data_IF_555168289496
#
_entry.id   IF_555168289496
#
_cell.length_a   1.000
_cell.length_b   1.000
_cell.length_c   1.000
_cell.angle_alpha   90.00
_cell.angle_beta   90.00
_cell.angle_gamma   90.00
#
_symmetry.space_group_name_H-M   'P 1'
#
loop_
_entity.id
_entity.type
_entity.pdbx_description
1 polymer ?
#
# COMPACT_ATOMS: atom_id res chain seq x y z
N UNK A 1 -50.68 13.08 63.12
CA UNK A 1 -49.67 12.69 63.13
C UNK A 1 -49.23 11.26 62.95
N UNK A 2 -49.29 10.95 61.45
CA UNK A 2 -49.24 9.82 60.44
C UNK A 2 -48.81 10.02 59.46
N UNK A 3 -47.81 11.15 58.80
CA UNK A 3 -47.53 11.35 57.52
C UNK A 3 -45.02 11.40 57.52
N UNK A 4 -44.71 11.32 58.75
CA UNK A 4 -43.25 11.22 59.14
C UNK A 4 -42.94 10.05 58.78
N UNK A 5 -43.14 8.87 58.77
CA UNK A 5 -42.77 7.69 58.44
C UNK A 5 -42.13 7.34 57.40
N UNK A 6 -42.55 7.93 56.09
CA UNK A 6 -42.86 6.95 55.29
C UNK A 6 -41.32 7.47 53.88
N UNK A 7 -40.83 8.39 54.63
CA UNK A 7 -39.41 8.91 53.62
C UNK A 7 -38.06 8.34 54.09
N UNK A 8 -37.76 7.56 54.78
CA UNK A 8 -36.40 7.42 55.31
C UNK A 8 -35.64 5.61 54.77
N UNK A 9 -36.34 5.55 53.33
CA UNK A 9 -35.59 4.64 53.20
C UNK A 9 -34.53 5.15 51.76
N UNK A 10 -33.73 5.83 51.70
CA UNK A 10 -32.57 6.46 51.14
C UNK A 10 -31.71 5.19 50.94
N UNK A 11 -31.68 4.21 50.37
CA UNK A 11 -30.11 3.36 49.82
C UNK A 11 -29.70 4.05 49.27
N UNK A 12 -28.80 4.46 49.76
CA UNK A 12 -27.73 4.66 48.80
C UNK A 12 -27.17 3.74 47.96
N UNK A 13 -27.03 3.78 47.20
CA UNK A 13 -26.70 2.86 46.08
C UNK A 13 -25.06 3.65 45.24
N UNK A 14 -24.20 2.92 45.76
CA UNK A 14 -22.33 2.92 45.29
C UNK A 14 -22.33 2.46 44.37
N UNK A 15 -22.39 3.35 42.94
CA UNK A 15 -21.83 3.24 41.78
C UNK A 15 -20.83 2.80 41.85
N UNK A 16 -20.20 1.87 41.59
CA UNK A 16 -18.79 1.29 41.40
C UNK A 16 -18.67 1.01 40.00
N UNK A 17 -17.86 2.05 39.20
CA UNK A 17 -17.28 1.87 37.53
C UNK A 17 -16.60 0.43 37.54
N UNK A 18 -17.11 -0.76 36.74
CA UNK A 18 -16.48 -1.93 36.77
C UNK A 18 -15.48 -1.92 35.47
N UNK A 19 -13.89 -1.50 35.75
CA UNK A 19 -12.82 -1.72 35.07
C UNK A 19 -12.82 -3.42 34.14
N UNK A 20 -13.41 -3.71 33.26
CA UNK A 20 -12.57 -4.78 32.28
C UNK A 20 -10.88 -4.47 31.96
N UNK A 21 -10.31 -5.54 32.62
CA UNK A 21 -8.99 -5.94 32.56
C UNK A 21 -8.92 -7.20 31.91
N UNK A 22 -7.80 -7.53 31.18
CA UNK A 22 -6.97 -8.66 30.92
C UNK A 22 -6.01 -8.94 31.56
N UNK A 23 -6.27 -9.88 32.26
CA UNK A 23 -4.88 -10.21 33.36
C UNK A 23 -4.37 -11.69 32.30
N UNK A 24 -3.66 -11.37 31.54
CA UNK A 24 -2.88 -12.59 30.84
C UNK A 24 -1.80 -12.76 32.38
N UNK A 25 -2.32 -14.26 32.05
CA UNK A 25 -1.34 -15.36 33.46
C UNK A 25 -0.33 -16.27 32.09
N UNK A 26 1.09 -15.67 32.17
CA UNK A 26 2.02 -16.04 31.31
C UNK A 26 3.50 -16.20 32.14
N UNK A 27 3.81 -17.53 31.37
CA UNK A 27 5.39 -18.16 31.76
C UNK A 27 6.34 -17.72 30.89
N UNK A 28 6.98 -17.79 30.87
CA UNK A 28 8.30 -17.35 30.06
C UNK A 28 9.25 -18.59 29.99
N UNK A 29 9.01 -19.23 28.78
CA UNK A 29 9.50 -20.65 28.42
C UNK A 29 10.50 -20.31 27.62
N UNK A 30 11.78 -21.23 27.55
CA UNK A 30 12.25 -21.12 26.56
C UNK A 30 12.31 -22.67 25.57
N UNK A 31 12.77 -22.27 24.46
CA UNK A 31 12.46 -23.55 23.35
C UNK A 31 13.06 -23.00 22.13
N UNK A 32 13.23 -24.01 21.41
CA UNK A 32 13.48 -24.10 19.99
C UNK A 32 12.69 -23.93 19.22
N UNK A 33 12.40 -23.39 18.29
CA UNK A 33 11.50 -23.67 16.49
C UNK A 33 12.22 -24.25 15.95
N UNK A 34 11.53 -25.07 15.30
CA UNK A 34 11.95 -25.92 14.11
C UNK A 34 11.22 -25.47 12.94
N UNK A 35 11.40 -25.16 12.05
CA UNK A 35 10.80 -25.20 10.86
C UNK A 35 11.24 -26.16 9.88
N UNK A 36 10.42 -26.10 8.90
CA UNK A 36 10.29 -27.13 7.56
C UNK A 36 10.89 -25.73 6.46
N UNK A 37 12.02 -25.74 5.93
CA UNK A 37 12.06 -24.86 4.99
C UNK A 37 12.12 -25.63 3.43
N UNK A 38 12.13 -24.73 2.65
CA UNK A 38 12.33 -25.32 1.23
C UNK A 38 12.74 -24.09 0.62
N UNK A 39 14.12 -24.26 0.27
CA UNK A 39 15.03 -23.22 -0.46
C UNK A 39 14.61 -23.40 -1.73
N UNK A 40 14.10 -22.27 -2.42
CA UNK A 40 13.90 -21.87 -3.86
C UNK A 40 15.53 -21.60 -4.62
N UNK A 41 15.91 -22.21 -5.53
CA UNK A 41 16.88 -21.54 -6.33
C UNK A 41 16.72 -21.35 -7.90
N UNK A 42 17.29 -20.44 -7.96
CA UNK A 42 16.96 -19.48 -9.32
C UNK A 42 18.99 -19.59 -10.32
N UNK A 43 18.87 -20.06 -11.74
CA UNK A 43 19.73 -20.43 -12.37
C UNK A 43 20.10 -18.79 -12.71
N UNK A 44 19.78 -17.75 -12.26
CA UNK A 44 20.05 -16.24 -12.71
C UNK A 44 21.19 -15.50 -11.80
N UNK A 45 22.04 -14.78 -12.25
CA UNK A 45 22.57 -14.34 -11.02
C UNK A 45 22.04 -12.77 -10.09
N UNK A 46 20.98 -12.29 -11.03
CA UNK A 46 20.56 -11.11 -10.74
C UNK A 46 18.77 -11.70 -10.00
N UNK A 47 18.58 -11.55 -8.55
CA UNK A 47 17.26 -12.07 -8.07
C UNK A 47 16.95 -11.08 -7.45
N UNK A 48 15.76 -9.98 -7.42
CA UNK A 48 14.82 -9.14 -6.92
C UNK A 48 13.71 -9.82 -6.19
N UNK A 49 13.66 -10.25 -5.10
CA UNK A 49 12.78 -10.83 -4.34
C UNK A 49 11.49 -9.33 -3.71
N UNK A 50 10.47 -10.06 -4.30
CA UNK A 50 9.46 -9.17 -4.20
C UNK A 50 8.58 -9.34 -2.62
N UNK A 51 8.92 -9.54 -1.58
CA UNK A 51 8.29 -10.02 -0.95
C UNK A 51 8.87 -9.61 0.44
N UNK A 52 8.70 -9.00 1.25
CA UNK A 52 9.09 -9.44 2.89
C UNK A 52 9.47 -10.37 3.61
N UNK A 53 10.32 -10.56 4.50
CA UNK A 53 10.78 -11.19 5.46
C UNK A 53 9.28 -11.26 6.27
N UNK A 54 8.88 -12.88 7.04
CA UNK A 54 7.75 -12.58 7.73
C UNK A 54 6.36 -12.78 6.91
N UNK A 55 6.43 -12.24 5.21
CA UNK A 55 5.04 -11.97 4.65
C UNK A 55 5.06 -13.59 4.03
N UNK A 56 3.06 -13.32 4.45
CA UNK A 56 2.80 -15.08 3.97
C UNK A 56 2.44 -15.19 2.43
N UNK A 57 2.71 -16.32 2.09
CA UNK A 57 2.75 -16.75 0.51
C UNK A 57 1.59 -17.74 -0.17
N UNK A 58 0.87 -17.62 -0.68
CA UNK A 58 0.16 -18.52 -1.05
C UNK A 58 0.84 -19.24 -2.24
N UNK A 59 0.51 -20.80 -2.66
CA UNK A 59 1.03 -21.57 -3.68
C UNK A 59 0.67 -21.24 -4.93
N UNK A 60 1.65 -21.53 -5.50
CA UNK A 60 1.32 -20.95 -7.35
C UNK A 60 1.67 -19.00 -7.30
N UNK A 61 1.83 -18.30 -5.73
CA UNK A 61 2.33 -16.94 -5.83
C UNK A 61 3.69 -16.75 -6.21
N UNK A 62 4.10 -15.59 -7.09
CA UNK A 62 5.42 -15.41 -7.54
C UNK A 62 5.96 -14.32 -5.65
N UNK A 63 7.42 -15.02 -5.57
CA UNK A 63 8.37 -14.56 -4.46
C UNK A 63 9.72 -13.57 -4.69
N UNK A 64 9.75 -14.00 -6.15
CA UNK A 64 10.86 -13.05 -6.95
C UNK A 64 10.80 -13.09 -8.51
N UNK A 65 11.77 -11.99 -8.90
CA UNK A 65 11.86 -11.92 -10.29
C UNK A 65 13.41 -12.23 -10.88
N UNK A 66 13.48 -13.18 -11.42
CA UNK A 66 15.12 -13.38 -12.03
C UNK A 66 15.14 -12.40 -13.61
N UNK A 67 16.45 -11.84 -13.23
CA UNK A 67 17.06 -10.49 -14.84
C UNK A 67 18.05 -11.51 -15.22
N UNK A 68 18.47 -11.64 -16.72
CA UNK A 68 19.22 -12.10 -17.29
C UNK A 68 20.51 -11.13 -17.05
N UNK A 69 20.55 -9.48 -17.18
CA UNK A 69 21.64 -8.88 -16.75
C UNK A 69 21.28 -7.54 -15.91
N UNK A 70 21.72 -6.57 -15.75
CA UNK A 70 21.60 -5.68 -15.13
C UNK A 70 20.90 -4.62 -15.62
N UNK A 71 21.19 -4.55 -17.19
CA UNK A 71 20.61 -4.28 -17.72
C UNK A 71 18.57 -4.01 -17.89
N UNK A 72 18.84 -5.81 -18.17
CA UNK A 72 17.63 -5.68 -18.30
C UNK A 72 16.67 -5.54 -17.22
N UNK A 73 17.41 -5.34 -15.60
CA UNK A 73 16.91 -4.90 -14.87
C UNK A 73 16.61 -3.48 -14.58
N UNK A 74 17.55 -2.65 -14.98
CA UNK A 74 17.43 -1.33 -15.19
C UNK A 74 16.28 -0.62 -16.40
N UNK A 75 16.05 -1.31 -17.31
CA UNK A 75 15.38 -1.41 -18.35
C UNK A 75 13.61 -1.32 -18.06
N UNK A 76 13.48 -3.00 -17.14
CA UNK A 76 11.80 -3.31 -16.46
C UNK A 76 11.87 -2.48 -15.52
N UNK A 77 13.16 -1.91 -14.19
CA UNK A 77 12.57 -0.49 -13.85
C UNK A 77 12.38 0.66 -14.52
N UNK A 78 13.04 0.94 -15.41
CA UNK A 78 12.81 1.91 -16.14
C UNK A 78 11.34 2.20 -16.83
N UNK A 79 10.36 0.77 -17.00
CA UNK A 79 9.06 0.47 -17.90
C UNK A 79 8.08 0.50 -16.67
N UNK A 80 8.54 -0.16 -15.65
CA UNK A 80 7.41 0.55 -14.57
C UNK A 80 7.00 1.76 -14.35
N UNK A 81 8.87 2.70 -14.26
CA UNK A 81 8.46 4.24 -14.01
C UNK A 81 7.35 4.77 -14.68
N UNK A 82 7.82 4.52 -16.25
CA UNK A 82 7.23 5.24 -17.27
C UNK A 82 4.99 4.87 -16.96
N UNK A 83 5.16 3.35 -16.84
CA UNK A 83 4.00 2.93 -16.73
C UNK A 83 2.72 3.97 -15.66
N UNK A 84 3.75 4.40 -14.41
CA UNK A 84 3.62 4.55 -13.55
C UNK A 84 2.82 5.84 -13.60
N UNK A 85 3.87 6.70 -14.60
CA UNK A 85 3.70 8.30 -15.10
C UNK A 85 2.78 8.20 -15.94
N UNK A 86 2.39 7.39 -16.94
CA UNK A 86 1.56 7.15 -17.90
C UNK A 86 0.04 7.04 -16.79
N UNK A 87 -0.22 6.23 -15.75
CA UNK A 87 -1.50 5.87 -15.59
C UNK A 87 -1.51 7.72 -14.65
N UNK A 88 -0.55 8.51 -14.30
CA UNK A 88 -0.88 9.73 -13.65
C UNK A 88 -1.11 10.24 -14.16
N UNK A 89 -0.50 10.37 -15.30
CA UNK A 89 -0.98 11.83 -16.60
C UNK A 89 -2.56 11.65 -17.36
N UNK A 90 -3.27 10.04 -17.62
CA UNK A 90 -4.51 9.61 -17.50
C UNK A 90 -5.28 10.30 -16.74
N UNK A 91 -4.69 9.63 -15.15
CA UNK A 91 -6.06 9.60 -14.19
C UNK A 91 -6.16 11.25 -14.11
N UNK A 92 -5.20 12.29 -14.25
CA UNK A 92 -5.41 13.89 -14.25
C UNK A 92 -5.91 14.42 -15.61
N UNK A 93 -5.86 13.77 -16.59
CA UNK A 93 -6.75 14.16 -17.52
C UNK A 93 -8.11 13.89 -17.89
N UNK A 94 -8.18 12.84 -17.20
CA UNK A 94 -9.73 12.59 -16.86
C UNK A 94 -10.67 13.69 -16.02
N UNK A 95 -11.41 14.03 -16.58
CA UNK A 95 -12.88 14.80 -16.81
C UNK A 95 -12.20 16.44 -16.55
N UNK A 96 -10.88 16.88 -17.32
CA UNK A 96 -10.98 18.02 -17.90
C UNK A 96 -11.20 19.00 -17.61
N UNK A 97 -12.92 18.61 -18.44
CA UNK A 97 -14.20 19.86 -19.41
C UNK A 97 -15.01 19.68 -17.90
N UNK A 98 -14.89 19.09 -17.00
CA UNK A 98 -16.14 18.74 -15.58
C UNK A 98 -15.55 18.83 -14.28
N UNK A 99 -14.54 19.51 -14.25
CA UNK A 99 -13.92 19.23 -12.52
C UNK A 99 -14.66 20.23 -11.07
N UNK A 100 -14.30 19.67 -9.93
CA UNK A 100 -15.15 20.48 -9.26
C UNK A 100 -13.68 20.20 -8.10
N UNK A 101 -12.97 21.81 -8.34
CA UNK A 101 -11.83 21.41 -7.80
C UNK A 101 -12.27 21.94 -6.30
N UNK A 102 -13.20 22.39 -5.86
CA UNK A 102 -13.35 22.81 -3.94
C UNK A 102 -13.14 21.55 -3.46
N UNK A 103 -13.82 20.15 -4.22
CA UNK A 103 -13.81 18.74 -3.97
C UNK A 103 -12.84 18.10 -4.14
N UNK A 104 -12.07 18.15 -4.92
CA UNK A 104 -10.43 17.95 -5.15
C UNK A 104 -9.64 18.35 -4.34
N UNK A 105 -9.68 19.59 -4.01
CA UNK A 105 -8.98 20.32 -2.55
C UNK A 105 -9.30 19.42 -1.41
N UNK A 106 -10.69 19.44 -0.91
CA UNK A 106 -10.72 18.51 0.44
C UNK A 106 -10.32 17.17 0.32
N UNK A 107 -10.23 16.25 -0.88
CA UNK A 107 -9.73 15.10 -1.10
C UNK A 107 -8.22 14.98 -0.61
N UNK A 108 -7.37 15.92 -1.28
CA UNK A 108 -5.82 16.56 -0.90
C UNK A 108 -5.36 16.38 0.03
N UNK A 109 -6.85 17.14 1.02
CA UNK A 109 -6.02 17.59 2.50
C UNK A 109 -6.33 16.32 3.42
N UNK A 110 -7.58 15.62 2.88
CA UNK A 110 -7.81 14.47 3.81
C UNK A 110 -7.08 13.52 3.57
N UNK A 111 -6.47 13.34 2.47
CA UNK A 111 -5.42 12.30 1.45
C UNK A 111 -3.64 12.41 2.70
N UNK A 112 -3.90 14.05 2.42
CA UNK A 112 -2.47 14.64 3.92
C UNK A 112 -2.04 14.20 4.74
N UNK A 113 -3.89 14.22 5.74
CA UNK A 113 -4.48 13.54 7.37
C UNK A 113 -3.61 12.16 6.90
N UNK A 114 -4.25 11.35 6.15
CA UNK A 114 -4.01 9.74 6.36
C UNK A 114 -2.63 9.73 6.25
N UNK A 115 -2.18 9.89 4.98
CA UNK A 115 -0.72 9.86 4.64
C UNK A 115 -0.06 10.44 5.89
N UNK A 116 0.59 11.07 6.36
CA UNK A 116 0.68 11.68 7.92
C UNK A 116 0.45 10.19 8.91
N UNK A 117 -0.88 10.04 9.45
CA UNK A 117 -0.76 8.82 10.06
C UNK A 117 -0.72 7.52 9.85
N UNK A 118 -0.13 7.35 8.63
CA UNK A 118 0.49 6.22 8.11
C UNK A 118 1.55 6.04 8.78
N UNK A 119 2.58 7.07 8.40
CA UNK A 119 3.79 7.44 8.72
C UNK A 119 3.76 7.94 10.63
N UNK A 120 2.98 7.53 10.98
CA UNK A 120 3.23 7.78 12.75
C UNK A 120 2.80 6.66 13.37
N UNK A 121 2.30 5.88 12.17
CA UNK A 121 2.01 4.48 12.64
C UNK A 121 2.85 3.46 12.19
N UNK A 122 3.72 3.82 11.57
CA UNK A 122 4.65 3.07 10.67
C UNK A 122 4.33 2.05 9.97
N UNK A 123 2.88 2.01 9.16
CA UNK A 123 2.39 1.46 8.14
C UNK A 123 3.24 2.29 6.71
N UNK A 124 4.21 1.70 6.71
CA UNK A 124 5.11 2.29 5.23
C UNK A 124 4.41 2.35 4.17
N UNK A 125 4.14 1.12 4.14
CA UNK A 125 3.37 0.03 2.59
C UNK A 125 1.88 1.49 2.37
N UNK A 126 1.16 1.29 3.41
CA UNK A 126 -0.12 2.10 3.01
C UNK A 126 0.39 3.77 2.97
N UNK A 127 1.02 4.45 3.78
CA UNK A 127 2.24 5.30 3.47
C UNK A 127 2.73 5.93 1.80
N UNK A 128 3.26 4.62 1.65
CA UNK A 128 3.21 5.08 0.15
C UNK A 128 2.53 4.78 -1.08
N UNK A 129 1.73 3.85 -0.90
CA UNK A 129 0.53 4.25 -1.63
C UNK A 129 -0.83 5.80 -1.33
N UNK A 130 -0.54 5.93 -0.42
CA UNK A 130 -1.54 7.02 -0.33
C UNK A 130 -0.46 8.69 -0.88
N UNK A 131 0.72 8.20 -0.46
CA UNK A 131 1.44 9.66 -1.17
C UNK A 131 1.44 9.29 -2.90
N UNK A 132 1.57 8.34 -3.01
CA UNK A 132 1.22 8.10 -4.80
C UNK A 132 -0.02 8.82 -5.05
N UNK A 133 -1.25 8.15 -4.34
CA UNK A 133 -2.37 8.71 -4.72
C UNK A 133 -2.91 10.34 -4.67
N UNK A 134 -1.64 11.03 -3.60
CA UNK A 134 -1.89 12.06 -3.74
C UNK A 134 -0.85 12.76 -4.60
N UNK A 135 0.17 12.39 -4.92
CA UNK A 135 0.61 12.61 -6.51
C UNK A 135 -0.16 12.82 -7.71
N UNK A 136 -1.02 12.04 -7.88
CA UNK A 136 -1.56 12.02 -9.03
C UNK A 136 -2.95 12.95 -8.73
N UNK A 137 -3.75 13.37 -7.55
CA UNK A 137 -4.48 14.26 -7.54
C UNK A 137 -3.85 15.41 -7.49
N UNK A 138 -2.85 16.21 -6.76
CA UNK A 138 -2.17 17.06 -7.12
C UNK A 138 -1.29 17.57 -8.66
N UNK A 139 -1.53 16.39 -9.18
CA UNK A 139 -1.35 16.46 -10.62
C UNK A 139 -2.08 16.69 -11.67
N UNK A 140 -3.53 16.20 -10.95
CA UNK A 140 -5.03 16.49 -11.39
C UNK A 140 -5.26 17.78 -11.15
N UNK A 141 -5.47 18.23 -10.04
CA UNK A 141 -5.20 20.16 -9.95
C UNK A 141 -4.56 20.58 -10.61
N UNK A 142 -2.87 20.42 -11.02
CA UNK A 142 -2.35 21.40 -11.47
C UNK A 142 -2.86 21.48 -12.81
N UNK A 143 -3.27 20.88 -13.74
CA UNK A 143 -3.56 20.48 -14.87
C UNK A 143 -4.55 21.50 -15.47
N UNK A 144 -4.82 22.28 -16.25
CA UNK A 144 -5.45 23.66 -16.73
C UNK A 144 -6.36 23.00 -18.28
N UNK A 145 -7.09 23.47 -18.72
CA UNK A 145 -7.96 22.92 -19.53
C UNK A 145 -6.93 23.25 -20.58
N UNK A 146 -6.31 24.25 -20.80
CA UNK A 146 -5.68 24.67 -21.94
C UNK A 146 -4.20 23.72 -22.09
N UNK A 147 -4.04 22.86 -21.13
CA UNK A 147 -3.20 22.04 -20.98
C UNK A 147 -3.35 20.96 -21.54
N UNK A 148 -4.92 20.64 -22.05
CA UNK A 148 -4.91 19.08 -22.61
C UNK A 148 -4.67 18.62 -23.68
N UNK A 149 -4.08 19.59 -24.71
CA UNK A 149 -2.86 19.14 -25.79
C UNK A 149 -1.82 18.66 -25.42
N UNK A 150 -1.28 19.31 -24.40
CA UNK A 150 0.19 19.32 -24.13
C UNK A 150 0.14 17.64 -23.57
N UNK A 151 -0.68 17.30 -22.58
CA UNK A 151 -0.65 16.36 -22.40
C UNK A 151 -1.25 15.19 -22.67
N UNK A 152 -2.21 15.31 -23.69
CA UNK A 152 -2.07 14.20 -24.72
C UNK A 152 -0.87 13.65 -25.32
N UNK A 153 0.02 15.09 -25.87
CA UNK A 153 0.98 14.91 -26.77
C UNK A 153 1.74 13.79 -25.57
N UNK A 154 1.80 14.39 -24.35
CA UNK A 154 2.75 13.68 -23.33
C UNK A 154 2.75 12.05 -23.34
N UNK A 155 1.03 11.53 -23.30
CA UNK A 155 0.62 10.11 -23.43
C UNK A 155 1.26 9.52 -24.06
N UNK A 156 0.65 10.05 -25.50
CA UNK A 156 1.43 9.25 -26.82
C UNK A 156 2.74 9.18 -27.14
N UNK A 157 3.62 10.06 -26.23
CA UNK A 157 5.13 10.34 -26.41
C UNK A 157 5.38 8.96 -25.24
N UNK A 158 4.82 9.09 -24.41
CA UNK A 158 5.12 7.76 -23.17
C UNK A 158 4.73 5.94 -23.71
N UNK A 159 3.32 6.21 -24.50
CA UNK A 159 2.68 5.28 -24.67
C UNK A 159 3.52 4.41 -25.87
N UNK A 160 4.69 5.15 -26.74
CA UNK A 160 5.24 5.34 -27.37
C UNK A 160 6.94 4.73 -27.02
N UNK A 161 7.10 5.22 -25.91
CA UNK A 161 8.37 4.89 -25.36
C UNK A 161 8.43 3.63 -24.44
N UNK A 162 6.85 3.20 -24.02
CA UNK A 162 6.94 1.95 -22.96
C UNK A 162 6.66 0.88 -23.91
N UNK A 163 5.69 1.31 -25.19
CA UNK A 163 6.03 0.29 -26.17
C UNK A 163 7.35 -0.49 -26.85
N UNK A 164 8.39 0.22 -27.23
CA UNK A 164 9.60 0.28 -27.83
C UNK A 164 10.26 -0.75 -26.53
N UNK A 165 10.50 0.26 -25.37
CA UNK A 165 11.04 -0.34 -23.90
C UNK A 165 10.36 -1.90 -23.63
N UNK A 166 8.89 -2.20 -23.79
CA UNK A 166 8.73 -3.71 -23.85
C UNK A 166 8.94 -4.59 -24.89
N UNK A 167 9.17 -3.85 -26.26
CA UNK A 167 9.26 -4.93 -26.92
C UNK A 167 10.80 -5.49 -26.92
N UNK A 168 12.14 -4.45 -26.61
CA UNK A 168 13.36 -4.73 -26.10
C UNK A 168 13.47 -5.41 -24.72
N UNK A 169 12.47 -5.88 -24.09
CA UNK A 169 13.06 -5.92 -22.43
C UNK A 169 13.20 -7.81 -22.64
N UNK A 170 14.35 -7.70 -22.26
CA UNK A 170 14.50 -9.64 -22.38
C UNK A 170 13.57 -9.97 -21.50
N UNK A 171 13.41 -11.51 -21.60
CA UNK A 171 12.44 -12.24 -20.76
C UNK A 171 12.91 -11.91 -19.01
N UNK A 172 12.01 -11.70 -18.34
CA UNK A 172 11.95 -11.97 -16.73
C UNK A 172 11.43 -13.35 -16.16
N UNK A 173 12.42 -13.94 -16.03
CA UNK A 173 11.72 -15.39 -15.01
C UNK A 173 11.13 -14.92 -13.22
N UNK A 174 9.76 -15.50 -13.87
CA UNK A 174 9.32 -15.41 -12.33
C UNK A 174 9.61 -16.68 -11.10
N UNK A 175 9.75 -16.57 -9.93
CA UNK A 175 10.18 -17.46 -9.16
C UNK A 175 8.67 -17.45 -8.42
N UNK A 176 8.29 -18.54 -8.26
CA UNK A 176 6.78 -19.31 -7.80
C UNK A 176 7.07 -20.29 -6.75
N UNK A 177 6.21 -20.07 -5.73
CA UNK A 177 5.89 -21.41 -4.55
C UNK A 177 5.21 -22.74 -5.26
N UNK A 178 5.78 -23.41 -4.78
CA UNK A 178 4.73 -24.70 -5.01
C UNK A 178 3.61 -25.05 -3.86
N UNK A 179 3.83 -24.18 -2.95
CA UNK A 179 3.11 -24.76 -1.28
C UNK A 179 2.66 -23.06 -0.59
N UNK A 180 1.64 -22.81 0.26
CA UNK A 180 1.81 -21.66 1.15
C UNK A 180 2.73 -21.62 2.29
N UNK A 181 3.47 -20.81 2.67
CA UNK A 181 3.85 -20.57 3.57
C UNK A 181 4.36 -19.09 3.70
N UNK A 182 5.57 -19.28 4.77
CA UNK A 182 5.98 -17.78 4.81
C UNK A 182 7.56 -17.56 4.57
N UNK A 183 7.96 -16.42 3.32
CA UNK A 183 9.12 -15.99 3.17
C UNK A 183 9.86 -15.65 4.18
N UNK A 184 10.95 -16.19 4.56
CA UNK A 184 12.59 -15.71 5.11
C UNK A 184 13.73 -15.87 4.58
#
# INVERSE_FOLDING_TARGET
MLFSVLFKSGSSYALTAAVRCEVGDGMTVSGFVVRSEKILTADQSIVVCELAEGEHVGGGQAVATVYQSAEARAQRMELLRLQTQLDQLNYASEGLGNRDDSSLDLQIRELLVQSSQYVQSRQLSSALTAAESLQSMVLRRSISEDDGARVNTRITELSARIAELSAAAGQTQSVTVSSSGYFS
#
